data_IF_774915918351
#
_entry.id   IF_774915918351
#
_cell.length_a   1.000
_cell.length_b   1.000
_cell.length_c   1.000
_cell.angle_alpha   90.00
_cell.angle_beta   90.00
_cell.angle_gamma   90.00
#
_symmetry.space_group_name_H-M   'P 1'
#
loop_
_entity.id
_entity.type
_entity.pdbx_description
1 polymer ?
#
# COMPACT_ATOMS: atom_id res chain seq x y z
N UNK A 1 23.72 -24.08 4.63
CA UNK A 1 22.90 -23.59 4.18
C UNK A 1 22.77 -21.52 5.12
N UNK A 2 22.55 -20.92 4.50
CA UNK A 2 22.67 -19.80 5.61
C UNK A 2 21.45 -18.77 4.76
N UNK A 3 20.84 -17.95 5.11
CA UNK A 3 19.52 -17.31 5.00
C UNK A 3 19.77 -16.24 5.73
N UNK A 4 19.93 -14.67 5.24
CA UNK A 4 20.21 -13.50 5.44
C UNK A 4 19.00 -12.67 4.43
N UNK A 5 18.11 -12.37 5.98
CA UNK A 5 16.98 -11.20 5.58
C UNK A 5 16.84 -9.91 5.61
N UNK A 6 17.20 -9.28 5.07
CA UNK A 6 17.06 -7.90 5.14
C UNK A 6 15.97 -7.04 4.24
N UNK A 7 15.61 -5.71 4.56
CA UNK A 7 14.82 -5.03 3.76
C UNK A 7 15.77 -3.76 2.74
N UNK A 8 15.21 -3.51 1.92
CA UNK A 8 16.21 -2.19 1.20
C UNK A 8 14.94 -2.16 0.12
N UNK A 9 15.20 -0.50 -0.59
CA UNK A 9 14.76 -0.36 -1.42
C UNK A 9 15.21 -0.75 -2.93
N UNK A 10 14.24 -0.87 -4.07
CA UNK A 10 14.82 -1.34 -5.52
C UNK A 10 15.18 0.23 -5.86
N UNK A 11 16.05 0.43 -6.27
CA UNK A 11 16.92 1.88 -7.23
C UNK A 11 17.52 1.10 -8.35
N UNK A 12 16.73 1.83 -9.45
CA UNK A 12 17.11 1.57 -10.88
C UNK A 12 16.65 -0.01 -11.28
N UNK A 13 15.97 -0.76 -11.07
CA UNK A 13 15.44 -2.13 -10.45
C UNK A 13 17.08 -3.14 -10.06
N UNK A 14 17.83 -2.10 -9.56
CA UNK A 14 18.41 -2.75 -8.55
C UNK A 14 18.85 -2.95 -6.84
N UNK A 15 18.96 -4.38 -6.06
CA UNK A 15 18.69 -3.89 -5.46
C UNK A 15 19.86 -4.25 -4.83
N UNK A 16 20.31 -3.29 -3.72
CA UNK A 16 21.89 -3.40 -3.26
C UNK A 16 21.85 -4.10 -1.79
N UNK A 17 22.39 -4.94 -1.89
CA UNK A 17 23.36 -5.35 -0.54
C UNK A 17 23.57 -4.76 0.53
N UNK A 18 23.22 -4.56 1.51
CA UNK A 18 23.85 -3.82 2.79
C UNK A 18 25.19 -4.34 2.78
N UNK A 19 25.76 -3.29 3.42
CA UNK A 19 27.71 -3.74 3.51
C UNK A 19 27.86 -4.70 4.94
N UNK A 20 27.41 -4.50 5.75
CA UNK A 20 27.27 -5.85 6.68
C UNK A 20 27.18 -7.23 5.94
N UNK A 21 26.38 -7.41 5.25
CA UNK A 21 26.43 -9.12 4.51
C UNK A 21 27.08 -8.97 3.55
N UNK A 22 27.75 -8.24 2.79
CA UNK A 22 28.79 -8.20 1.64
C UNK A 22 29.49 -9.34 1.73
N UNK A 23 30.58 -9.42 3.16
CA UNK A 23 31.79 -10.38 3.16
C UNK A 23 31.17 -11.82 3.70
N UNK A 24 29.83 -11.77 4.00
CA UNK A 24 29.09 -12.95 4.25
C UNK A 24 28.15 -13.78 2.23
N UNK A 25 28.60 -13.33 1.50
CA UNK A 25 28.14 -13.22 0.44
C UNK A 25 29.01 -13.70 -0.92
N UNK A 26 29.71 -14.81 -1.01
CA UNK A 26 30.41 -15.02 -2.59
C UNK A 26 29.46 -16.41 -3.53
N UNK A 27 30.05 -16.04 -4.93
CA UNK A 27 29.44 -16.47 -5.43
C UNK A 27 27.54 -16.83 -6.10
N UNK A 28 27.29 -17.75 -6.51
CA UNK A 28 25.62 -17.71 -7.26
C UNK A 28 24.91 -17.72 -5.71
N UNK A 29 23.67 -16.55 -5.27
CA UNK A 29 23.18 -16.67 -4.62
C UNK A 29 21.28 -17.27 -5.35
N UNK A 30 20.35 -17.57 -3.91
CA UNK A 30 19.56 -18.01 -4.32
C UNK A 30 18.57 -16.61 -3.63
N UNK A 31 17.41 -15.61 -4.45
CA UNK A 31 16.94 -14.15 -3.45
C UNK A 31 15.24 -15.45 -4.02
N UNK A 32 14.63 -14.26 -2.42
CA UNK A 32 13.48 -14.18 -2.45
C UNK A 32 13.04 -13.01 -2.20
N UNK A 33 11.66 -12.55 -3.30
CA UNK A 33 11.66 -11.37 -2.63
C UNK A 33 10.12 -11.19 -2.48
N UNK A 34 10.07 -10.40 -1.39
CA UNK A 34 8.58 -10.19 -0.74
C UNK A 34 8.45 -8.83 -0.87
N UNK A 35 7.65 -8.35 -1.66
CA UNK A 35 6.84 -7.04 -1.95
C UNK A 35 5.64 -6.90 -1.02
N UNK A 36 5.56 -5.88 -0.26
CA UNK A 36 4.36 -5.02 0.60
C UNK A 36 3.58 -5.57 -1.31
N UNK A 37 2.43 -5.37 -1.31
CA UNK A 37 1.64 -4.87 -1.62
C UNK A 37 1.63 -3.91 -1.84
N UNK A 38 1.60 -3.02 -2.63
CA UNK A 38 1.48 -1.46 -2.88
C UNK A 38 -0.09 -1.36 -2.90
N UNK A 39 -0.74 -1.66 -2.04
CA UNK A 39 -2.59 -1.36 -2.03
C UNK A 39 -1.99 -0.41 -2.44
N UNK A 40 -2.85 0.41 -3.31
CA UNK A 40 -3.05 1.50 -4.37
C UNK A 40 -4.54 1.64 -3.19
N UNK A 41 -3.84 2.52 -2.18
CA UNK A 41 -4.82 2.69 -1.24
C UNK A 41 -5.74 3.85 -1.81
N UNK A 42 -6.62 3.41 -3.01
CA UNK A 42 -6.97 3.95 -3.90
C UNK A 42 -8.22 4.83 -2.49
N UNK A 43 -7.94 5.88 -2.05
CA UNK A 43 -8.20 7.14 -1.17
C UNK A 43 -10.07 7.53 -1.77
N UNK A 44 -11.00 6.46 -1.53
CA UNK A 44 -12.32 6.91 -2.05
C UNK A 44 -12.77 8.11 -1.24
N UNK A 45 -11.94 8.66 -0.37
CA UNK A 45 -12.58 10.11 0.22
C UNK A 45 -12.39 10.84 -0.98
N UNK A 46 -10.65 11.08 -1.47
CA UNK A 46 -10.31 11.71 -2.14
C UNK A 46 -10.86 11.07 -3.24
N UNK A 47 -11.08 10.55 -4.02
CA UNK A 47 -12.13 10.30 -4.78
C UNK A 47 -13.25 10.96 -5.47
N UNK A 48 -13.77 10.70 -4.23
CA UNK A 48 -15.63 10.84 -4.13
C UNK A 48 -15.14 13.23 -3.94
N UNK A 49 -14.46 13.54 -3.66
CA UNK A 49 -14.61 15.26 -3.24
C UNK A 49 -14.06 15.37 -4.89
N UNK A 50 -12.99 15.03 -6.05
CA UNK A 50 -13.05 15.02 -7.54
C UNK A 50 -14.32 14.73 -8.33
N UNK A 51 -14.70 13.73 -7.72
CA UNK A 51 -15.76 12.84 -8.41
C UNK A 51 -17.00 12.85 -7.39
N UNK A 52 -18.00 13.63 -7.08
CA UNK A 52 -18.88 13.91 -6.31
C UNK A 52 -19.32 12.90 -6.60
N UNK A 53 -20.74 11.98 -6.43
CA UNK A 53 -21.41 10.89 -6.63
C UNK A 53 -22.99 11.70 -6.95
N UNK A 54 -23.05 11.68 -8.00
CA UNK A 54 -24.37 12.71 -8.62
C UNK A 54 -25.66 11.70 -8.60
N UNK A 55 -26.42 11.71 -7.68
CA UNK A 55 -27.44 11.18 -7.49
C UNK A 55 -28.90 11.84 -7.76
N UNK A 56 -29.81 11.93 -8.83
CA UNK A 56 -30.76 12.65 -9.20
C UNK A 56 -31.78 12.62 -8.26
N UNK A 57 -31.93 11.56 -7.51
CA UNK A 57 -32.73 11.07 -6.48
C UNK A 57 -32.68 10.89 -5.26
N UNK A 58 -31.15 11.36 -4.99
CA UNK A 58 -30.81 12.05 -3.84
C UNK A 58 -31.71 13.15 -2.58
N UNK A 59 -32.43 13.08 -1.75
CA UNK A 59 -33.04 13.55 -1.02
C UNK A 59 -32.49 14.04 0.70
N UNK A 60 -31.80 14.03 1.35
CA UNK A 60 -30.88 13.90 2.28
C UNK A 60 -32.54 14.03 3.34
N UNK A 61 -31.90 13.19 4.53
CA UNK A 61 -33.14 13.02 5.68
C UNK A 61 -32.70 14.72 6.27
N UNK A 62 -33.71 15.15 6.19
CA UNK A 62 -33.51 16.27 7.90
C UNK A 62 -33.46 15.43 8.81
N UNK A 63 -32.56 16.61 9.95
CA UNK A 63 -31.99 16.34 11.28
C UNK A 63 -33.21 15.42 12.32
N UNK A 64 -34.58 16.09 11.68
CA UNK A 64 -35.78 15.41 12.74
C UNK A 64 -36.01 13.97 12.47
N UNK A 65 -35.97 13.55 11.09
CA UNK A 65 -36.09 12.47 10.67
C UNK A 65 -35.04 11.32 11.03
N UNK A 66 -34.23 11.73 11.29
CA UNK A 66 -33.18 11.25 11.52
C UNK A 66 -33.15 10.67 13.02
N UNK A 67 -33.22 11.43 14.03
CA UNK A 67 -33.76 11.04 15.50
C UNK A 67 -34.51 10.70 15.63
N UNK A 68 -35.81 10.43 15.35
CA UNK A 68 -37.09 9.75 14.58
C UNK A 68 -37.27 8.25 14.78
N UNK A 69 -35.86 8.01 14.31
CA UNK A 69 -35.56 6.08 13.97
C UNK A 69 -34.63 5.85 14.91
N UNK A 70 -34.34 6.58 15.83
CA UNK A 70 -33.88 5.38 17.53
C UNK A 70 -35.02 5.20 17.98
#
# INVERSE_FOLDING_TARGET
>A
MSIIEFQTYIHHGTINVPKEYRDHITGRVRVILLTDEADDDFDMVEHLLEHPYDRVAFSPLTRDEIYDRQ
#
